data_IF_784261431938
#
_entry.id   IF_784261431938
#
_cell.length_a   1.000
_cell.length_b   1.000
_cell.length_c   1.000
_cell.angle_alpha   90.00
_cell.angle_beta   90.00
_cell.angle_gamma   90.00
#
_symmetry.space_group_name_H-M   'P 1'
#
loop_
_entity.id
_entity.type
_entity.pdbx_description
1 polymer ?
#
# COMPACT_ATOMS: atom_id res chain seq x y z
N UNK A 1 8.10 27.06 2.06
CA UNK A 1 8.67 26.74 3.45
C UNK A 1 6.96 25.93 3.73
N UNK A 2 5.92 26.86 3.61
CA UNK A 2 4.35 26.95 3.77
C UNK A 2 3.72 25.64 3.01
N UNK A 3 3.93 25.82 1.45
CA UNK A 3 3.45 24.81 1.06
C UNK A 3 3.99 23.55 1.45
N UNK A 4 5.13 22.86 1.44
CA UNK A 4 5.38 21.99 1.97
C UNK A 4 5.36 21.46 3.16
N UNK A 5 5.22 22.31 4.64
CA UNK A 5 4.54 21.70 5.68
C UNK A 5 3.26 21.19 5.43
N UNK A 6 2.04 21.76 4.84
CA UNK A 6 1.11 22.07 4.88
C UNK A 6 1.04 20.65 3.91
N UNK A 7 1.62 20.40 2.89
CA UNK A 7 1.33 18.96 1.90
C UNK A 7 2.20 17.57 2.99
N UNK A 8 3.16 18.05 3.95
CA UNK A 8 3.82 16.98 4.75
C UNK A 8 2.30 16.81 5.52
N UNK A 9 1.97 17.42 6.57
CA UNK A 9 0.35 17.63 7.21
C UNK A 9 -0.45 16.55 6.70
N UNK A 10 -0.81 16.92 5.55
CA UNK A 10 -2.33 15.88 4.86
C UNK A 10 -1.86 14.60 4.85
N UNK A 11 -0.42 14.54 3.83
CA UNK A 11 -0.21 13.34 3.64
C UNK A 11 0.64 12.34 4.82
N UNK A 12 0.87 13.24 5.66
CA UNK A 12 1.58 11.92 6.98
C UNK A 12 0.87 11.23 7.31
N UNK A 13 -0.51 11.46 7.88
CA UNK A 13 -1.27 10.30 8.61
C UNK A 13 -2.40 9.34 7.50
N UNK A 14 -2.34 9.56 6.11
CA UNK A 14 -3.01 8.96 5.48
C UNK A 14 -1.62 7.94 4.91
N UNK A 15 -0.65 8.23 5.24
CA UNK A 15 0.73 7.66 4.47
C UNK A 15 0.84 6.31 5.41
N UNK A 16 0.68 6.90 6.99
CA UNK A 16 1.29 6.00 7.82
C UNK A 16 0.50 5.04 8.14
N UNK A 17 -0.88 5.50 8.22
CA UNK A 17 -1.92 4.31 8.13
C UNK A 17 -2.17 3.58 7.28
N UNK A 18 -1.91 3.73 6.06
CA UNK A 18 -2.16 3.17 4.64
C UNK A 18 -1.03 2.09 4.92
N UNK A 19 0.09 2.55 5.43
CA UNK A 19 1.31 0.98 5.37
C UNK A 19 0.91 0.30 6.60
N UNK A 20 0.88 1.08 7.82
CA UNK A 20 0.38 -0.29 8.74
C UNK A 20 -0.14 -0.26 9.05
N UNK A 21 -1.57 -0.43 8.32
CA UNK A 21 -2.92 -1.45 8.90
C UNK A 21 -2.81 -2.67 7.63
N UNK A 22 -2.29 -1.98 6.25
CA UNK A 22 -1.77 -3.07 5.16
C UNK A 22 -0.58 -3.92 6.07
N UNK A 23 0.32 -3.84 6.77
CA UNK A 23 1.52 -4.98 7.26
C UNK A 23 0.91 -5.45 8.15
N UNK A 24 -0.18 -4.60 9.09
CA UNK A 24 -1.14 -5.15 10.10
C UNK A 24 -2.05 -6.40 9.92
N UNK A 25 -2.56 -6.58 8.74
CA UNK A 25 -3.76 -6.90 7.86
C UNK A 25 -2.93 -8.30 7.49
N UNK A 26 -1.95 -8.09 6.73
CA UNK A 26 -0.91 -9.45 6.35
C UNK A 26 -0.55 -10.27 7.90
N UNK A 27 -0.29 -9.99 8.97
CA UNK A 27 0.81 -10.24 10.23
C UNK A 27 -0.88 -10.79 10.56
N UNK A 28 -1.99 -10.49 10.84
CA UNK A 28 -3.28 -10.83 11.21
C UNK A 28 -3.99 -11.84 10.54
N UNK A 29 -4.27 -11.98 9.50
CA UNK A 29 -4.32 -12.96 8.15
C UNK A 29 -3.54 -14.22 8.40
N UNK A 30 -2.31 -13.81 8.85
CA UNK A 30 -1.30 -14.76 8.69
C UNK A 30 -1.27 -15.74 10.17
N UNK A 31 -1.47 -15.13 10.98
CA UNK A 31 -1.92 -15.44 12.24
C UNK A 31 -2.91 -16.41 12.30
N UNK A 32 -4.53 -15.79 11.69
CA UNK A 32 -5.32 -16.97 11.71
C UNK A 32 -5.34 -18.11 11.02
N UNK A 33 -4.40 -18.06 9.95
CA UNK A 33 -4.37 -19.43 9.22
C UNK A 33 -2.66 -20.15 9.97
N UNK A 34 -2.27 -19.74 11.19
CA UNK A 34 -1.61 -20.52 11.74
C UNK A 34 -0.11 -19.68 11.58
N UNK A 35 0.36 -18.74 11.50
CA UNK A 35 2.09 -18.70 11.12
C UNK A 35 1.78 -17.41 12.18
N UNK A 36 2.40 -17.62 13.35
CA UNK A 36 2.58 -16.96 14.73
C UNK A 36 3.61 -16.30 14.62
N UNK A 37 4.70 -16.72 13.61
CA UNK A 37 5.82 -15.20 13.41
C UNK A 37 5.90 -14.12 14.12
N UNK A 38 4.94 -13.63 13.02
CA UNK A 38 4.64 -11.80 13.00
C UNK A 38 4.25 -11.46 13.99
N UNK A 39 3.43 -12.49 14.93
CA UNK A 39 2.42 -12.14 16.08
C UNK A 39 4.10 -12.21 17.57
N UNK A 40 4.31 -13.00 17.08
CA UNK A 40 5.43 -13.73 18.39
C UNK A 40 6.51 -12.62 18.34
N UNK A 41 6.59 -11.55 17.14
CA UNK A 41 8.18 -10.73 17.22
C UNK A 41 7.31 -9.14 17.55
N UNK A 42 6.00 -9.59 18.10
CA UNK A 42 5.20 -7.76 18.33
C UNK A 42 5.10 -7.45 16.90
N UNK A 43 4.77 -7.72 15.44
CA UNK A 43 4.73 -6.98 14.66
C UNK A 43 3.69 -6.94 13.52
N UNK A 44 2.63 -7.73 14.40
CA UNK A 44 1.00 -7.71 14.65
C UNK A 44 0.59 -5.66 15.35
N UNK A 45 0.97 -4.99 14.49
CA UNK A 45 1.06 -3.48 15.34
C UNK A 45 0.14 -2.58 14.29
N UNK A 46 -0.43 -1.94 14.91
CA UNK A 46 -1.24 -0.43 14.70
C UNK A 46 0.21 0.89 14.52
N UNK A 47 1.25 0.10 15.66
CA UNK A 47 2.20 1.66 15.49
C UNK A 47 3.48 1.66 14.72
N UNK A 48 2.98 2.87 13.75
CA UNK A 48 3.89 2.86 12.51
C UNK A 48 5.36 3.09 13.04
N UNK A 49 5.88 3.08 14.12
CA UNK A 49 7.66 2.89 14.51
C UNK A 49 8.03 1.62 14.14
N UNK A 50 7.41 0.53 14.31
CA UNK A 50 7.46 -0.75 14.15
C UNK A 50 7.32 -1.30 12.64
N UNK A 51 7.40 -0.57 11.99
CA UNK A 51 7.28 -0.46 10.47
C UNK A 51 8.04 0.03 9.68
N UNK A 52 8.88 1.43 10.43
CA UNK A 52 9.93 2.13 9.46
C UNK A 52 11.25 1.03 9.32
N UNK A 53 11.52 1.25 7.92
CA UNK A 53 13.37 0.73 7.80
C UNK A 53 13.97 2.16 7.44
N UNK A 54 15.21 2.05 8.66
CA UNK A 54 15.93 3.29 8.04
C UNK A 54 16.78 3.24 6.60
N UNK A 55 16.92 2.43 6.06
CA UNK A 55 17.75 1.91 5.22
C UNK A 55 16.41 2.67 4.16
N UNK A 56 15.15 1.90 3.56
CA UNK A 56 14.00 1.70 2.81
C UNK A 56 13.09 3.29 2.71
N UNK A 57 12.41 3.45 4.22
CA UNK A 57 12.25 4.37 4.11
C UNK A 57 12.36 5.93 4.41
N UNK A 58 14.19 5.83 4.52
CA UNK A 58 14.76 7.43 5.25
C UNK A 58 16.00 7.21 3.80
N UNK A 59 16.72 6.41 4.43
CA UNK A 59 17.97 6.73 3.44
C UNK A 59 17.88 6.30 1.50
N UNK A 60 17.30 5.35 1.33
CA UNK A 60 17.01 5.67 -0.46
C UNK A 60 15.76 6.40 -0.55
N UNK A 61 14.67 6.74 -0.17
CA UNK A 61 14.05 7.77 -0.96
C UNK A 61 15.11 9.24 -0.62
N UNK A 62 15.89 9.47 0.10
CA UNK A 62 16.34 10.88 0.17
C UNK A 62 17.93 10.78 -0.92
N UNK A 63 18.21 9.57 -1.18
CA UNK A 63 19.67 9.43 -2.27
C UNK A 63 18.96 9.43 -3.83
N UNK A 64 17.40 8.56 -3.86
CA UNK A 64 16.93 9.13 -4.83
C UNK A 64 16.33 10.18 -5.23
N UNK A 65 16.05 11.06 -3.71
CA UNK A 65 15.54 12.72 -3.93
C UNK A 65 16.62 13.23 -4.66
N UNK A 66 18.18 13.19 -4.36
CA UNK A 66 19.34 14.03 -4.13
C UNK A 66 19.58 13.97 -5.70
N UNK A 67 19.80 12.16 -6.32
CA UNK A 67 20.27 11.60 -7.21
C UNK A 67 19.09 12.64 -8.46
N UNK A 68 17.99 12.44 -8.55
CA UNK A 68 16.40 12.52 -9.57
C UNK A 68 16.78 13.94 -9.20
N UNK A 69 17.35 14.86 -8.49
CA UNK A 69 16.96 16.51 -8.62
C UNK A 69 15.20 16.87 -7.90
N UNK A 70 15.12 16.04 -7.33
CA UNK A 70 13.76 16.11 -6.48
C UNK A 70 12.67 15.47 -7.95
N UNK A 71 12.95 14.35 -8.36
CA UNK A 71 11.85 14.14 -9.15
C UNK A 71 10.44 12.95 -8.55
N UNK A 72 11.97 12.13 -7.58
CA UNK A 72 11.51 10.74 -7.83
C UNK A 72 11.88 11.14 -6.16
N UNK A 73 10.90 10.05 -5.53
CA UNK A 73 10.62 9.87 -3.99
C UNK A 73 10.23 8.69 -4.00
N UNK A 74 10.84 7.29 -3.48
CA UNK A 74 10.83 6.13 -4.28
C UNK A 74 11.60 5.57 -2.48
N UNK A 75 10.26 4.36 -1.88
CA UNK A 75 10.99 4.01 -0.50
C UNK A 75 9.96 2.35 -0.43
N UNK A 76 10.48 2.01 0.70
CA UNK A 76 9.85 0.93 1.20
C UNK A 76 9.58 0.81 2.71
N UNK A 77 8.26 0.09 3.26
CA UNK A 77 8.48 -0.01 4.63
C UNK A 77 9.19 -1.17 4.88
N UNK A 78 9.47 -1.45 6.37
CA UNK A 78 9.96 -2.86 6.64
C UNK A 78 8.64 -4.26 6.87
N UNK A 79 8.49 -4.98 5.90
CA UNK A 79 7.64 -5.71 5.54
C UNK A 79 7.36 -6.29 7.10
N UNK A 80 6.21 -7.12 7.47
CA UNK A 80 5.95 -8.11 8.44
C UNK A 80 6.07 -9.51 8.19
N UNK A 81 6.80 -10.09 8.65
CA UNK A 81 7.43 -11.38 8.52
C UNK A 81 6.46 -12.36 8.13
N UNK A 82 6.20 -12.73 7.33
CA UNK A 82 4.99 -14.13 7.30
C UNK A 82 5.84 -15.31 6.87
N UNK A 83 6.01 -16.58 7.23
CA UNK A 83 5.86 -17.94 6.76
C UNK A 83 5.20 -18.51 6.62
N UNK A 84 4.98 -18.50 5.34
CA UNK A 84 4.58 -19.22 4.98
C UNK A 84 3.97 -20.96 4.65
N UNK A 85 5.35 -21.73 5.19
CA UNK A 85 5.13 -22.83 5.50
C UNK A 85 4.54 -23.30 6.71
N UNK A 86 4.72 -22.13 7.60
CA UNK A 86 3.87 -22.48 8.75
C UNK A 86 2.28 -22.86 9.03
N UNK A 87 1.60 -21.79 7.46
CA UNK A 87 -0.07 -22.14 6.99
C UNK A 87 0.00 -23.60 7.36
N UNK A 88 -1.19 -23.60 7.67
CA UNK A 88 -2.58 -24.62 7.81
C UNK A 88 -2.20 -25.39 6.37
N UNK A 89 -2.72 -24.70 5.46
CA UNK A 89 -2.98 -24.87 3.93
C UNK A 89 -2.41 -23.80 2.95
N UNK A 90 -0.88 -24.02 2.95
CA UNK A 90 0.11 -22.95 2.54
C UNK A 90 -0.22 -22.29 1.36
N UNK A 91 -0.43 -22.62 0.03
CA UNK A 91 -1.18 -22.14 -0.98
C UNK A 91 -2.38 -21.17 -0.78
N UNK A 92 -3.41 -21.96 -0.86
CA UNK A 92 -4.97 -21.11 -1.04
C UNK A 92 -4.56 -20.02 0.53
N UNK A 93 -4.06 -20.51 1.59
CA UNK A 93 -3.63 -18.86 2.78
C UNK A 93 -2.56 -18.16 2.58
N UNK A 94 -1.95 -18.11 1.17
CA UNK A 94 -0.91 -17.61 1.18
C UNK A 94 -1.77 -16.53 0.57
N UNK A 95 -2.50 -16.96 -0.55
CA UNK A 95 -3.39 -15.69 -1.35
C UNK A 95 -4.19 -14.83 -0.06
N UNK A 96 -5.11 -15.12 0.64
CA UNK A 96 -5.57 -14.53 1.29
C UNK A 96 -4.48 -13.76 2.75
N UNK A 97 -3.32 -14.04 2.47
CA UNK A 97 -2.68 -13.22 3.66
C UNK A 97 -2.41 -12.27 2.38
N UNK A 98 -1.62 -12.24 1.42
CA UNK A 98 -1.43 -11.45 0.69
C UNK A 98 -2.58 -10.60 -0.22
N UNK A 99 -3.65 -11.01 -0.12
CA UNK A 99 -4.81 -10.50 -0.35
C UNK A 99 -4.93 -9.11 1.18
N UNK A 100 -4.72 -9.29 1.86
CA UNK A 100 -5.59 -9.06 2.99
C UNK A 100 -4.68 -7.27 3.35
N UNK A 101 -3.62 -7.12 2.72
CA UNK A 101 -2.66 -5.71 2.48
C UNK A 101 -3.55 -4.64 1.60
N UNK A 102 -4.06 -5.51 0.35
CA UNK A 102 -4.64 -4.64 -0.49
C UNK A 102 -5.96 -4.94 -0.18
N UNK A 103 -6.92 -5.53 0.64
CA UNK A 103 -7.84 -5.42 1.44
C UNK A 103 -8.24 -4.37 2.36
N UNK A 104 -7.21 -3.97 2.96
CA UNK A 104 -6.81 -3.40 4.43
C UNK A 104 -7.14 -1.69 3.82
N UNK A 105 -6.11 -1.39 2.64
CA UNK A 105 -6.42 -0.21 1.81
C UNK A 105 -7.62 -0.14 1.48
N UNK A 106 -8.11 -1.00 0.64
CA UNK A 106 -9.81 -0.86 0.04
C UNK A 106 -10.54 -0.19 1.63
N UNK A 107 -10.68 -0.78 2.54
CA UNK A 107 -11.13 -0.23 2.98
C UNK A 107 -10.99 1.01 3.95
N UNK A 108 -9.84 1.39 3.82
CA UNK A 108 -9.17 2.40 4.22
C UNK A 108 -9.56 3.67 3.00
N UNK A 109 -9.58 3.38 2.36
CA UNK A 109 -9.87 4.23 1.14
C UNK A 109 -11.49 4.58 1.46
N UNK A 110 -12.09 3.76 1.37
CA UNK A 110 -13.90 3.86 1.73
C UNK A 110 -13.95 4.70 3.25
N UNK A 111 -13.19 4.07 4.21
CA UNK A 111 -13.18 5.04 5.46
C UNK A 111 -12.81 6.53 4.91
N UNK A 112 -11.66 6.41 4.34
CA UNK A 112 -11.69 8.13 3.91
C UNK A 112 -12.21 8.52 2.89
N UNK A 113 -12.95 7.90 2.11
CA UNK A 113 -14.34 8.36 1.15
C UNK A 113 -15.64 9.27 1.67
N UNK A 114 -16.00 8.59 3.05
CA UNK A 114 -16.97 8.83 3.75
C UNK A 114 -16.35 10.35 4.63
N UNK A 115 -14.98 10.15 5.19
CA UNK A 115 -14.65 11.78 5.72
C UNK A 115 -14.59 12.69 4.69
N UNK A 116 -14.58 12.37 4.13
CA UNK A 116 -14.16 13.43 2.10
C UNK A 116 -15.94 13.85 2.16
N UNK A 117 -16.53 12.56 2.25
CA UNK A 117 -18.08 13.37 2.10
C UNK A 117 -18.41 14.46 3.31
N UNK A 118 -18.13 13.70 4.67
CA UNK A 118 -18.46 14.77 5.89
C UNK A 118 -17.69 16.19 5.68
N UNK A 119 -16.78 15.97 5.19
CA UNK A 119 -16.24 17.97 5.12
C UNK A 119 -16.59 18.11 3.78
N UNK A 120 -17.40 17.72 2.74
CA UNK A 120 -17.84 18.47 1.51
C UNK A 120 -19.82 19.19 2.21
N UNK A 121 -19.84 18.54 2.90
CA UNK A 121 -21.48 18.28 3.87
C UNK A 121 -21.50 19.83 4.65
N UNK A 122 -20.45 19.98 5.40
CA UNK A 122 -19.91 20.92 6.34
C UNK A 122 -20.00 22.13 6.00
N UNK A 123 -19.59 23.65 6.30
CA UNK A 123 -19.69 24.65 5.86
C UNK A 123 -17.90 24.52 5.68
N UNK A 124 -17.60 25.43 4.58
CA UNK A 124 -15.90 26.20 4.31
C UNK A 124 -15.47 26.62 5.65
N UNK A 125 -14.49 26.18 6.06
CA UNK A 125 -13.78 26.69 7.58
C UNK A 125 -12.12 25.91 7.66
N UNK A 126 -11.93 26.98 8.63
CA UNK A 126 -10.39 26.17 9.08
C UNK A 126 -10.02 24.99 8.98
N UNK A 127 -11.25 24.23 9.50
CA UNK A 127 -10.81 22.56 9.27
C UNK A 127 -11.55 21.87 9.11
N UNK A 128 -12.50 22.68 8.18
CA UNK A 128 -13.12 21.14 6.96
C UNK A 128 -12.47 21.12 5.96
N UNK A 129 -11.29 22.44 5.12
CA UNK A 129 -11.09 22.19 4.02
C UNK A 129 -9.58 21.54 4.20
N UNK A 130 -8.94 21.36 5.58
CA UNK A 130 -7.57 20.85 5.81
C UNK A 130 -8.12 18.96 5.57
N UNK A 131 -8.97 18.91 6.77
CA UNK A 131 -9.96 17.70 6.86
C UNK A 131 -10.39 16.90 4.77
N UNK A 132 -10.74 17.61 4.41
CA UNK A 132 -11.51 17.53 2.93
C UNK A 132 -9.88 17.05 2.19
N UNK A 133 -8.71 18.07 2.07
CA UNK A 133 -7.71 17.53 1.50
C UNK A 133 -7.17 16.40 1.91
N UNK A 134 -7.00 16.37 3.39
CA UNK A 134 -6.66 14.91 4.18
C UNK A 134 -7.44 13.69 3.76
N UNK A 135 -8.59 13.69 3.40
CA UNK A 135 -9.26 12.83 3.22
C UNK A 135 -9.28 12.04 1.44
N UNK A 136 -9.02 13.21 0.61
CA UNK A 136 -8.87 12.98 -0.76
C UNK A 136 -7.35 12.39 -0.73
N UNK A 137 -6.37 13.24 0.24
CA UNK A 137 -5.06 12.77 0.17
C UNK A 137 -5.14 11.07 0.55
N UNK A 138 -5.98 10.86 1.72
CA UNK A 138 -6.00 9.33 2.24
C UNK A 138 -6.68 7.81 1.17
N UNK A 139 -8.07 8.67 0.62
CA UNK A 139 -8.34 8.01 -0.76
C UNK A 139 -7.45 7.72 -1.55
N UNK A 140 -6.47 8.63 -2.09
CA UNK A 140 -5.67 8.36 -3.24
C UNK A 140 -4.72 7.82 -2.72
N UNK A 141 -4.13 7.62 -1.88
CA UNK A 141 -2.71 7.14 -1.38
C UNK A 141 -3.47 5.40 -0.49
N UNK A 142 -4.31 5.66 -0.28
CA UNK A 142 -4.56 3.99 -0.22
C UNK A 142 -5.04 3.66 -1.39
N UNK A 143 -5.69 3.62 -2.70
CA UNK A 143 -6.02 3.46 -3.81
C UNK A 143 -4.41 2.93 -4.60
N UNK A 144 -4.01 3.79 -4.63
CA UNK A 144 -2.52 3.75 -5.08
C UNK A 144 -1.54 2.69 -4.77
N UNK A 145 -1.64 2.21 -3.28
CA UNK A 145 -1.16 1.35 -2.94
C UNK A 145 -1.61 0.02 -2.85
N UNK A 146 -2.97 -0.11 -3.17
CA UNK A 146 -3.70 -1.38 -3.23
C UNK A 146 -3.67 -1.73 -4.47
N UNK A 147 -3.87 -1.08 -5.62
CA UNK A 147 -3.28 -1.28 -6.58
C UNK A 147 -2.25 -1.66 -7.28
N UNK A 148 -1.03 -0.52 -6.55
CA UNK A 148 0.38 -0.63 -6.62
C UNK A 148 0.73 -2.69 -6.04
N UNK A 149 0.10 -2.64 -4.72
CA UNK A 149 0.19 -3.99 -4.19
C UNK A 149 -0.44 -5.46 -5.48
N UNK A 150 -1.54 -4.87 -5.77
CA UNK A 150 -2.36 -6.15 -6.85
C UNK A 150 -1.63 -6.22 -8.06
N UNK A 151 -0.67 -5.80 -8.59
CA UNK A 151 0.14 -6.18 -9.69
C UNK A 151 1.33 -7.17 -9.88
N UNK A 152 0.71 -8.05 -10.69
CA UNK A 152 1.14 -9.58 -10.72
C UNK A 152 2.70 -9.70 -10.66
N UNK A 153 3.21 -9.03 -9.72
CA UNK A 153 4.94 -9.11 -9.86
C UNK A 153 5.61 -9.03 -8.47
N UNK A 154 6.13 -10.28 -8.61
CA UNK A 154 7.08 -10.31 -7.23
C UNK A 154 7.98 -9.72 -6.62
N UNK A 155 8.09 -8.80 -5.41
CA UNK A 155 7.59 -9.53 -4.47
C UNK A 155 6.27 -9.11 -3.82
N UNK A 156 5.45 -8.05 -4.73
CA UNK A 156 4.33 -7.52 -4.55
C UNK A 156 3.06 -9.11 -4.29
N UNK A 157 1.96 -8.09 -3.37
CA UNK A 157 1.30 -9.30 -3.30
C UNK A 157 0.24 -9.88 -4.10
N UNK A 158 0.13 -9.09 -5.48
CA UNK A 158 -0.80 -9.89 -6.47
C UNK A 158 0.20 -10.64 -7.37
N UNK A 159 1.89 -10.76 -6.91
CA UNK A 159 2.33 -11.40 -7.44
C UNK A 159 2.42 -12.73 -6.48
N UNK A 160 2.14 -12.97 -5.57
CA UNK A 160 2.02 -14.11 -4.73
C UNK A 160 0.54 -14.71 -4.77
N UNK A 161 -0.47 -13.67 -4.83
CA UNK A 161 -2.08 -14.31 -4.97
C UNK A 161 -1.98 -15.09 -6.74
N UNK A 162 -0.93 -14.46 -7.64
CA UNK A 162 -0.88 -15.40 -8.62
C UNK A 162 0.38 -16.10 -8.89
N UNK A 163 1.11 -16.50 -7.63
CA UNK A 163 1.70 -17.72 -7.49
C UNK A 163 1.00 -18.84 -6.63
N UNK A 164 -0.17 -18.43 -5.48
CA UNK A 164 -0.93 -19.48 -5.19
C UNK A 164 -1.89 -19.80 -6.00
N UNK A 165 -2.36 -19.28 -6.89
CA UNK A 165 -3.51 -19.68 -8.18
C UNK A 165 -2.66 -20.63 -9.18
N UNK A 166 -1.45 -20.66 -9.37
CA UNK A 166 -0.40 -21.06 -10.73
C UNK A 166 -0.29 -22.40 -10.16
N UNK A 167 -0.01 -23.98 -10.98
CA UNK A 167 -0.03 -25.18 -10.54
C UNK A 167 1.87 -25.50 -10.48
N UNK A 168 2.08 -26.08 -9.57
CA UNK A 168 3.52 -26.20 -8.61
C UNK A 168 4.52 -25.83 -9.53
N UNK A 169 4.26 -26.06 -10.56
CA UNK A 169 5.85 -26.07 -11.50
C UNK A 169 5.95 -24.91 -12.20
N UNK A 170 4.55 -24.10 -12.49
CA UNK A 170 4.93 -22.49 -12.61
C UNK A 170 4.82 -21.64 -11.66
N UNK A 171 4.65 -22.17 -10.34
CA UNK A 171 4.56 -21.00 -9.62
C UNK A 171 5.42 -21.43 -9.07
N UNK A 172 6.59 -22.32 -9.00
CA UNK A 172 8.18 -22.35 -9.29
C UNK A 172 8.84 -21.31 -9.94
N UNK A 173 8.79 -21.21 -11.04
CA UNK A 173 9.32 -20.53 -12.62
C UNK A 173 9.24 -19.94 -11.99
N UNK A 174 7.72 -18.97 -11.60
CA UNK A 174 7.30 -17.64 -11.47
C UNK A 174 7.94 -17.33 -10.08
N UNK A 175 8.00 -17.87 -8.83
CA UNK A 175 8.91 -17.45 -7.94
C UNK A 175 10.49 -17.13 -8.22
N UNK A 176 11.16 -17.79 -9.77
CA UNK A 176 12.79 -17.07 -9.52
C UNK A 176 12.53 -15.77 -10.24
N UNK A 177 11.50 -15.00 -10.58
CA UNK A 177 11.36 -13.47 -10.91
C UNK A 177 11.40 -12.70 -9.51
N UNK A 178 11.20 -13.08 -8.42
CA UNK A 178 11.18 -12.65 -7.17
C UNK A 178 12.08 -11.15 -7.20
N UNK A 179 14.00 -12.31 -7.58
CA UNK A 179 14.98 -10.84 -7.38
C UNK A 179 14.91 -9.97 -8.54
N UNK A 180 13.95 -10.07 -9.44
CA UNK A 180 14.05 -9.12 -10.24
C UNK A 180 12.67 -7.99 -10.41
N UNK A 181 11.86 -8.71 -9.20
CA UNK A 181 10.56 -7.56 -9.47
C UNK A 181 11.01 -5.78 -8.83
N UNK A 182 11.97 -5.51 -8.09
CA UNK A 182 12.38 -4.25 -7.68
C UNK A 182 13.24 -3.70 -9.10
N UNK A 183 14.04 -4.01 -9.67
CA UNK A 183 14.68 -3.99 -10.55
C UNK A 183 13.10 -3.27 -11.96
N UNK A 184 12.31 -4.12 -12.24
CA UNK A 184 11.36 -4.61 -13.41
C UNK A 184 10.26 -2.80 -13.07
N UNK A 185 10.07 -3.22 -11.26
CA UNK A 185 9.09 -2.33 -10.89
C UNK A 185 9.85 -0.75 -11.28
N UNK A 186 11.06 -0.52 -10.80
CA UNK A 186 11.76 0.86 -11.28
C UNK A 186 11.92 1.20 -12.22
N UNK A 187 12.24 0.30 -13.88
CA UNK A 187 11.89 0.31 -14.90
C UNK A 187 10.71 0.70 -15.09
N UNK A 188 9.28 0.29 -14.98
CA UNK A 188 8.43 0.36 -15.22
C UNK A 188 7.80 1.81 -14.79
N UNK A 189 8.43 2.34 -13.38
CA UNK A 189 8.19 3.47 -13.27
C UNK A 189 9.13 4.59 -14.36
N UNK A 190 10.31 4.24 -14.38
CA UNK A 190 11.50 5.23 -14.81
C UNK A 190 10.49 5.45 -16.62
N UNK A 191 9.96 4.40 -17.36
CA UNK A 191 9.28 4.09 -18.74
C UNK A 191 8.07 4.90 -18.50
N UNK A 192 6.96 5.22 -17.38
CA UNK A 192 5.74 5.78 -16.90
C UNK A 192 4.97 4.84 -17.50
N UNK A 193 5.53 3.13 -17.75
CA UNK A 193 4.36 2.09 -17.77
C UNK A 193 3.53 2.11 -17.08
N UNK A 194 4.07 2.03 -15.61
CA UNK A 194 3.41 1.97 -14.29
C UNK A 194 2.09 3.20 -14.28
N UNK A 195 2.76 4.37 -14.27
CA UNK A 195 1.46 5.20 -14.79
C UNK A 195 0.33 5.29 -15.67
N UNK A 196 0.86 4.37 -16.97
CA UNK A 196 -0.04 4.24 -17.85
C UNK A 196 -1.41 3.08 -17.42
N UNK A 197 -0.51 2.28 -16.26
CA UNK A 197 -1.86 1.77 -15.71
C UNK A 197 -2.41 1.48 -14.58
N UNK A 198 -1.74 2.49 -13.88
CA UNK A 198 -2.28 2.84 -12.63
C UNK A 198 -3.20 3.84 -13.08
N UNK A 199 -3.38 4.70 -14.08
CA UNK A 199 -3.82 6.06 -13.77
C UNK A 199 -5.73 5.80 -14.34
N UNK A 200 -5.88 4.59 -15.42
CA UNK A 200 -6.75 4.25 -15.29
C UNK A 200 -8.40 4.26 -14.50
N UNK A 201 -7.19 3.50 -13.51
CA UNK A 201 -7.95 2.40 -12.74
C UNK A 201 -8.04 3.58 -11.04
N UNK A 202 -6.86 4.62 -11.63
CA UNK A 202 -7.32 6.38 -10.52
C UNK A 202 -8.38 6.63 -11.17
N UNK A 203 -8.79 7.20 -12.40
CA UNK A 203 -9.08 7.84 -12.45
C UNK A 203 -11.03 7.35 -12.47
N UNK A 204 -10.88 6.25 -12.82
CA UNK A 204 -11.96 5.17 -12.64
C UNK A 204 -12.71 4.91 -10.87
N UNK A 205 -12.03 4.92 -10.19
CA UNK A 205 -12.34 5.33 -8.48
C UNK A 205 -12.27 6.45 -8.34
N UNK A 206 -11.76 7.70 -8.80
CA UNK A 206 -12.35 9.00 -8.28
C UNK A 206 -13.25 9.08 -9.35
N UNK A 207 -13.82 8.60 -10.20
CA UNK A 207 -14.77 8.79 -10.34
C UNK A 207 -16.18 8.29 -9.48
N UNK A 208 -16.19 7.25 -8.81
CA UNK A 208 -16.94 6.50 -8.29
C UNK A 208 -16.84 6.90 -6.70
N UNK A 209 -15.65 7.78 -6.23
CA UNK A 209 -15.74 8.61 -5.07
C UNK A 209 -16.63 9.67 -5.43
N UNK A 210 -16.28 10.38 -6.50
CA UNK A 210 -16.68 11.74 -7.15
C UNK A 210 -18.47 11.99 -6.73
N UNK A 211 -18.91 11.04 -7.21
CA UNK A 211 -20.14 10.25 -7.54
C UNK A 211 -20.61 10.23 -5.61
N UNK A 212 -20.48 9.14 -5.21
CA UNK A 212 -20.55 8.90 -3.84
C UNK A 212 -20.63 10.13 -3.01
N UNK A 213 -19.39 10.91 -3.07
CA UNK A 213 -19.51 12.21 -2.06
C UNK A 213 -20.69 13.55 -2.96
N UNK A 214 -21.02 13.52 -4.29
CA UNK A 214 -22.14 14.40 -4.31
C UNK A 214 -23.79 14.09 -4.11
N UNK A 215 -23.96 12.83 -3.87
CA UNK A 215 -25.06 12.27 -3.23
C UNK A 215 -25.33 12.14 -2.12
#
# INVERSE_FOLDING_TARGET
MNQLIQTIAIYSLPVLFAITLHEAAHGYVARHFGDMTAYAQGRVSLNPVRHIDLVGTIAVPLVILLVSGGKFLFGWAKPVPVNYSALRRPRPHMAWVAAAGPGANLIMALGWAVLLKLAVLLPVSEYSEPMGRMAEAGVRVNLIFMFLNLLPILPLDGGRILASLLPGRMAWQYARLEPWGLPLLLILLATNVLDAVLTPLMVFSAALIHQFVLL
#
